data_IF_507636861363
#
_entry.id   IF_507636861363
#
_cell.length_a   1.000
_cell.length_b   1.000
_cell.length_c   1.000
_cell.angle_alpha   90.00
_cell.angle_beta   90.00
_cell.angle_gamma   90.00
#
_symmetry.space_group_name_H-M   'P 1'
#
loop_
_entity.id
_entity.type
_entity.pdbx_description
1 polymer ?
#
# COMPACT_ATOMS: atom_id res chain seq x y z
N UNK A 1 29.50 12.75 83.73
CA UNK A 1 29.59 14.19 82.71
C UNK A 1 29.13 14.07 81.08
N UNK A 2 27.57 14.63 81.69
CA UNK A 2 26.70 15.52 80.29
C UNK A 2 27.63 14.56 78.59
N UNK A 3 26.40 13.71 78.15
CA UNK A 3 25.43 13.67 77.45
C UNK A 3 24.97 14.90 76.82
N UNK A 4 24.75 14.48 75.49
CA UNK A 4 23.97 15.63 74.60
C UNK A 4 23.52 14.67 73.35
N UNK A 5 21.42 14.64 73.62
CA UNK A 5 20.84 14.00 72.41
C UNK A 5 21.30 15.03 71.15
N UNK A 6 21.07 15.06 70.15
CA UNK A 6 20.52 15.59 69.26
C UNK A 6 19.69 14.78 67.92
N UNK A 7 18.09 15.10 68.01
CA UNK A 7 17.02 14.86 67.11
C UNK A 7 17.56 15.34 66.34
N UNK A 8 17.40 14.76 65.08
CA UNK A 8 17.22 15.28 63.35
C UNK A 8 16.33 15.01 62.78
N UNK A 9 15.33 15.48 63.07
CA UNK A 9 13.86 15.39 61.95
C UNK A 9 14.22 15.32 60.56
N UNK A 10 13.81 13.99 59.73
CA UNK A 10 13.28 14.27 58.19
C UNK A 10 12.13 15.01 57.98
N UNK A 11 12.49 15.79 57.32
CA UNK A 11 11.41 16.77 55.83
C UNK A 11 11.68 16.34 54.87
N UNK A 12 12.11 15.65 53.73
CA UNK A 12 12.44 15.32 52.40
C UNK A 12 11.67 14.35 51.67
N UNK A 13 10.91 13.28 52.14
CA UNK A 13 10.54 12.46 51.49
C UNK A 13 9.26 12.19 50.82
N UNK A 14 8.21 13.00 51.20
CA UNK A 14 7.35 13.35 51.32
C UNK A 14 6.52 14.16 49.76
N UNK A 15 7.45 15.14 49.91
CA UNK A 15 7.67 16.48 48.59
C UNK A 15 7.36 15.45 46.99
N UNK A 16 8.47 14.89 47.32
CA UNK A 16 9.00 14.18 45.56
C UNK A 16 7.63 13.34 45.60
N UNK A 17 6.93 12.19 46.21
CA UNK A 17 6.48 11.17 45.69
C UNK A 17 4.70 11.82 45.42
N UNK A 18 4.54 13.00 45.88
CA UNK A 18 3.05 13.72 45.32
C UNK A 18 3.65 14.24 44.28
N UNK A 19 4.92 14.99 43.62
CA UNK A 19 5.24 15.45 42.59
C UNK A 19 5.14 14.75 41.54
N UNK A 20 5.31 13.21 41.89
CA UNK A 20 5.40 12.63 40.62
C UNK A 20 4.22 11.84 40.55
N UNK A 21 2.88 11.86 41.52
CA UNK A 21 1.55 11.52 41.40
C UNK A 21 0.93 12.91 40.46
N UNK A 22 1.10 13.34 40.74
CA UNK A 22 0.66 14.82 39.93
C UNK A 22 0.79 14.54 38.86
N UNK A 23 2.30 14.52 38.53
CA UNK A 23 2.76 14.42 36.69
C UNK A 23 2.07 13.16 36.52
N UNK A 24 2.13 12.15 37.13
CA UNK A 24 1.30 11.17 36.69
C UNK A 24 -0.05 10.77 36.10
N UNK A 25 -1.03 11.37 36.79
CA UNK A 25 -2.20 11.78 36.97
C UNK A 25 -2.54 13.23 35.58
N UNK A 26 -1.45 13.83 35.43
CA UNK A 26 -1.31 14.77 34.38
C UNK A 26 -1.31 14.20 33.03
N UNK A 27 -0.80 13.13 32.92
CA UNK A 27 -0.21 12.60 31.75
C UNK A 27 -1.64 11.25 31.33
N UNK A 28 -2.37 11.30 32.62
CA UNK A 28 -3.09 9.95 31.96
C UNK A 28 -4.56 11.33 31.41
N UNK A 29 -4.26 12.35 32.17
CA UNK A 29 -5.81 13.32 31.73
C UNK A 29 -5.27 14.15 30.05
N UNK A 30 -4.44 13.73 29.85
CA UNK A 30 -4.07 14.70 28.43
C UNK A 30 -4.48 13.48 27.18
N UNK A 31 -4.49 11.77 27.24
CA UNK A 31 -5.19 11.05 26.51
C UNK A 31 -6.98 11.63 26.71
N UNK A 32 -7.66 12.34 26.77
CA UNK A 32 -8.94 12.85 26.59
C UNK A 32 -9.40 13.03 24.68
N UNK A 33 -10.03 11.31 24.59
CA UNK A 33 -11.17 11.89 23.78
C UNK A 33 -11.35 12.82 22.49
N UNK A 34 -10.04 12.29 21.62
CA UNK A 34 -10.90 12.52 20.25
C UNK A 34 -11.93 11.69 20.00
N UNK A 35 -12.87 11.89 20.23
CA UNK A 35 -14.11 10.96 20.41
C UNK A 35 -14.46 11.45 18.69
N UNK A 36 -13.36 11.33 17.67
CA UNK A 36 -14.04 11.52 16.06
C UNK A 36 -14.02 10.02 15.74
N UNK A 37 -15.39 9.82 14.96
CA UNK A 37 -15.53 8.79 14.14
C UNK A 37 -14.33 8.24 13.71
N UNK A 38 -14.02 7.02 13.78
CA UNK A 38 -12.78 6.17 13.08
C UNK A 38 -12.33 6.48 11.80
N UNK A 39 -11.15 6.34 11.34
CA UNK A 39 -11.22 6.69 10.25
C UNK A 39 -11.04 5.98 9.15
N UNK A 40 -12.44 6.18 7.95
CA UNK A 40 -12.84 5.06 7.10
C UNK A 40 -11.90 5.06 6.02
N UNK A 41 -11.41 3.57 5.86
CA UNK A 41 -10.40 3.77 4.93
C UNK A 41 -10.83 2.57 3.92
N UNK A 42 -10.58 3.25 2.40
CA UNK A 42 -11.44 2.13 1.38
C UNK A 42 -10.43 1.02 1.21
N UNK A 43 -10.64 0.07 1.07
CA UNK A 43 -9.99 -1.09 -0.21
C UNK A 43 -10.66 -1.40 -1.35
N UNK A 44 -9.63 -1.29 -2.44
CA UNK A 44 -9.97 -1.29 -3.62
C UNK A 44 -10.99 -2.12 -3.64
N UNK A 45 -11.92 -2.67 -4.84
CA UNK A 45 -12.34 -3.83 -5.34
C UNK A 45 -11.28 -4.58 -5.36
N UNK A 46 -11.86 -5.83 -5.66
CA UNK A 46 -11.30 -7.17 -5.84
C UNK A 46 -12.05 -8.18 -6.46
N UNK A 47 -11.29 -8.86 -8.00
CA UNK A 47 -12.14 -10.49 -8.01
C UNK A 47 -11.62 -11.07 -7.72
N UNK A 48 -10.85 -11.26 -6.27
CA UNK A 48 -10.78 -12.32 -5.55
C UNK A 48 -10.86 -12.08 -4.25
N UNK A 49 -11.57 -11.74 -3.52
CA UNK A 49 -11.77 -10.79 -2.17
C UNK A 49 -11.16 -11.79 -1.13
N UNK A 50 -11.40 -12.98 -1.26
CA UNK A 50 -10.86 -14.03 -0.42
C UNK A 50 -9.83 -14.12 -0.23
N UNK A 51 -8.61 -13.79 -1.38
CA UNK A 51 -6.93 -14.30 -1.17
C UNK A 51 -6.40 -13.66 0.27
N UNK A 52 -5.30 -14.49 0.18
CA UNK A 52 -4.64 -13.79 1.84
C UNK A 52 -4.66 -12.87 1.41
N UNK A 53 -3.37 -12.37 0.67
CA UNK A 53 -2.85 -11.16 0.61
C UNK A 53 -4.66 -9.85 1.01
N UNK A 54 -5.54 -9.94 0.11
CA UNK A 54 -6.68 -9.16 0.39
C UNK A 54 -7.11 -9.16 1.70
N UNK A 55 -7.68 -10.24 2.39
CA UNK A 55 -7.85 -10.47 3.52
C UNK A 55 -6.90 -9.79 4.59
N UNK A 56 -5.68 -9.82 4.60
CA UNK A 56 -4.90 -9.60 4.97
C UNK A 56 -4.61 -7.92 5.44
N UNK A 57 -5.18 -7.28 4.27
CA UNK A 57 -5.28 -6.18 4.01
C UNK A 57 -6.21 -5.53 4.94
N UNK A 58 -7.40 -6.09 5.25
CA UNK A 58 -8.44 -5.83 5.66
C UNK A 58 -8.06 -5.95 7.89
N UNK A 59 -7.23 -7.20 7.64
CA UNK A 59 -6.92 -7.38 9.68
C UNK A 59 -5.87 -6.10 9.38
N UNK A 60 -4.99 -5.50 8.97
CA UNK A 60 -3.70 -4.77 8.80
C UNK A 60 -4.88 -3.04 9.39
N UNK A 61 -5.89 -2.62 8.39
CA UNK A 61 -6.51 -1.57 8.82
C UNK A 61 -7.10 -2.06 10.06
N UNK A 62 -8.00 -2.78 10.35
CA UNK A 62 -8.67 -3.10 12.02
C UNK A 62 -7.10 -3.20 13.09
N UNK A 63 -6.27 -3.71 13.18
CA UNK A 63 -5.25 -3.76 13.59
C UNK A 63 -4.23 -2.20 13.86
N UNK A 64 -4.23 -1.52 13.12
CA UNK A 64 -4.01 0.32 13.06
C UNK A 64 -5.44 0.44 14.15
N UNK A 65 -6.27 0.29 14.13
CA UNK A 65 -7.47 1.32 14.64
C UNK A 65 -8.13 1.95 13.97
N UNK A 66 -8.01 1.72 12.38
CA UNK A 66 -9.42 2.59 11.73
C UNK A 66 -10.31 1.23 11.09
N UNK A 67 -11.43 1.74 10.03
CA UNK A 67 -12.27 1.23 9.32
C UNK A 67 -12.15 0.92 8.51
N UNK A 68 -12.09 -0.41 7.89
CA UNK A 68 -11.70 -0.93 6.42
C UNK A 68 -13.36 -0.64 5.88
N UNK A 69 -13.55 -0.46 4.99
CA UNK A 69 -14.79 -0.45 3.78
C UNK A 69 -14.76 -0.93 2.51
N UNK A 70 -14.90 -1.85 2.16
CA UNK A 70 -14.76 -2.78 0.88
C UNK A 70 -15.47 -2.12 -0.03
N UNK A 71 -14.69 -1.12 -1.15
CA UNK A 71 -15.90 -0.48 -1.81
C UNK A 71 -16.18 -1.12 -3.22
N UNK A 72 -16.92 -1.15 -3.63
CA UNK A 72 -17.71 -1.33 -4.84
C UNK A 72 -16.76 -1.50 -5.92
N UNK A 73 -16.75 -2.14 -7.06
CA UNK A 73 -16.38 -1.77 -8.25
C UNK A 73 -16.98 -0.52 -8.95
N UNK A 74 -15.74 -0.14 -9.45
CA UNK A 74 -15.80 1.35 -10.53
C UNK A 74 -15.66 1.07 -11.67
N UNK A 75 -17.12 1.81 -12.20
CA UNK A 75 -17.38 1.33 -13.46
C UNK A 75 -17.31 2.67 -14.48
N UNK A 76 -16.53 2.27 -15.52
CA UNK A 76 -16.51 3.08 -16.46
C UNK A 76 -18.10 3.21 -17.56
N UNK A 77 -18.33 4.62 -18.11
CA UNK A 77 -19.80 4.41 -18.17
C UNK A 77 -19.55 4.14 -19.73
N UNK A 78 -18.44 4.62 -20.44
CA UNK A 78 -18.04 4.33 -22.13
C UNK A 78 -17.73 2.76 -21.84
N UNK A 79 -18.25 2.22 -21.26
CA UNK A 79 -18.06 0.64 -21.02
C UNK A 79 -19.50 -0.33 -21.29
N UNK A 80 -19.76 -1.68 -21.93
CA UNK A 80 -21.03 -2.25 -21.60
C UNK A 80 -20.93 -3.46 -20.24
N UNK A 81 -21.39 -3.31 -19.45
CA UNK A 81 -21.41 -4.56 -18.64
C UNK A 81 -22.38 -5.49 -18.48
N UNK A 82 -22.46 -6.58 -17.94
CA UNK A 82 -23.80 -7.58 -18.05
C UNK A 82 -24.20 -7.43 -16.31
N UNK A 83 -25.45 -8.12 -16.29
CA UNK A 83 -25.84 -7.73 -14.65
C UNK A 83 -24.99 -8.43 -13.71
N UNK A 84 -23.69 -9.13 -13.99
CA UNK A 84 -23.19 -9.43 -12.88
C UNK A 84 -22.12 -8.49 -12.58
N UNK A 85 -21.56 -7.63 -13.79
CA UNK A 85 -21.17 -6.83 -13.99
C UNK A 85 -19.33 -7.04 -14.48
N UNK A 86 -19.80 -7.95 -15.40
CA UNK A 86 -18.69 -8.25 -16.37
C UNK A 86 -18.33 -7.51 -17.27
N UNK A 87 -17.24 -7.19 -17.58
CA UNK A 87 -17.43 -6.33 -19.24
C UNK A 87 -17.82 -7.10 -20.50
N UNK A 88 -18.21 -6.58 -21.43
CA UNK A 88 -18.96 -7.37 -22.87
C UNK A 88 -18.20 -6.71 -23.56
N UNK A 89 -17.79 -7.38 -24.28
CA UNK A 89 -16.69 -7.25 -25.80
C UNK A 89 -15.57 -5.85 -25.54
N UNK A 90 -15.07 -6.16 -24.51
CA UNK A 90 -14.12 -5.28 -24.06
C UNK A 90 -12.67 -6.20 -23.48
N UNK A 91 -13.06 -7.51 -23.23
CA UNK A 91 -11.94 -8.00 -23.20
C UNK A 91 -11.70 -9.16 -24.01
N UNK A 92 -10.31 -10.15 -23.83
CA UNK A 92 -9.86 -10.99 -24.87
C UNK A 92 -9.94 -12.14 -24.01
N UNK A 93 -10.04 -13.62 -24.30
CA UNK A 93 -10.06 -14.83 -23.89
C UNK A 93 -9.45 -15.41 -22.20
N UNK A 94 -8.28 -14.55 -22.26
CA UNK A 94 -7.39 -14.43 -21.23
C UNK A 94 -7.67 -13.17 -19.63
N UNK A 95 -9.24 -12.40 -20.47
CA UNK A 95 -9.42 -11.31 -19.76
C UNK A 95 -8.47 -10.14 -19.52
N UNK A 96 -7.83 -9.72 -20.65
CA UNK A 96 -7.38 -8.64 -20.58
C UNK A 96 -7.86 -7.90 -21.27
N UNK A 97 -7.90 -6.44 -20.86
CA UNK A 97 -8.77 -5.19 -21.39
C UNK A 97 -8.20 -5.01 -23.25
N UNK A 98 -8.80 -4.77 -24.00
CA UNK A 98 -8.51 -4.38 -24.87
C UNK A 98 -8.27 -3.29 -25.33
N UNK A 99 -7.06 -2.60 -26.45
CA UNK A 99 -6.65 -1.71 -26.54
C UNK A 99 -7.85 -0.70 -26.92
N UNK A 100 -8.87 -1.02 -27.46
CA UNK A 100 -10.30 -0.28 -27.63
C UNK A 100 -10.83 -0.11 -26.24
N UNK A 101 -11.10 -0.53 -25.39
CA UNK A 101 -11.69 -0.27 -23.78
C UNK A 101 -10.35 0.58 -23.27
N UNK A 102 -9.02 0.16 -23.40
CA UNK A 102 -8.18 0.70 -22.73
C UNK A 102 -7.78 2.12 -23.09
N UNK A 103 -8.27 2.21 -24.33
CA UNK A 103 -8.05 3.53 -24.99
C UNK A 103 -8.94 4.67 -24.47
N UNK A 104 -10.47 4.33 -24.50
CA UNK A 104 -11.80 4.76 -24.00
C UNK A 104 -11.21 5.22 -22.36
N UNK A 105 -11.00 4.24 -21.44
CA UNK A 105 -10.22 4.57 -19.84
C UNK A 105 -9.58 5.41 -19.86
N UNK A 106 -8.20 5.42 -20.57
CA UNK A 106 -6.90 6.54 -20.40
C UNK A 106 -7.96 7.65 -21.08
N UNK A 107 -8.53 8.05 -21.50
CA UNK A 107 -9.24 8.96 -22.31
C UNK A 107 -9.97 10.00 -21.49
N UNK A 108 -11.05 9.37 -21.21
CA UNK A 108 -12.30 9.68 -20.20
C UNK A 108 -11.77 9.38 -19.08
N UNK A 109 -11.12 8.78 -18.31
CA UNK A 109 -10.77 8.69 -16.93
C UNK A 109 -11.72 8.61 -15.83
N UNK A 110 -11.68 8.90 -14.61
CA UNK A 110 -12.88 9.14 -13.55
C UNK A 110 -14.25 9.80 -14.11
N UNK A 111 -14.23 10.98 -14.94
CA UNK A 111 -14.65 11.77 -15.01
C UNK A 111 -16.30 11.32 -15.42
N UNK A 112 -16.12 10.03 -16.68
CA UNK A 112 -17.08 9.41 -17.06
C UNK A 112 -17.08 8.03 -16.33
N UNK A 113 -17.19 7.82 -14.87
CA UNK A 113 -17.33 6.88 -14.05
C UNK A 113 -18.09 7.05 -12.56
N UNK A 114 -18.64 5.69 -12.27
CA UNK A 114 -19.39 6.31 -10.61
C UNK A 114 -18.03 6.22 -9.78
N UNK A 115 -16.56 6.35 -9.83
CA UNK A 115 -15.48 6.68 -9.03
C UNK A 115 -15.60 7.45 -7.81
N UNK A 116 -16.79 9.11 -7.94
CA UNK A 116 -17.33 9.76 -7.05
C UNK A 116 -17.96 9.33 -5.96
N UNK A 117 -19.00 8.55 -6.22
CA UNK A 117 -20.16 7.78 -5.68
C UNK A 117 -19.49 6.83 -4.50
N UNK A 118 -18.81 5.75 -5.47
CA UNK A 118 -18.09 5.06 -4.84
C UNK A 118 -16.84 5.23 -3.45
N UNK A 119 -16.19 6.28 -3.48
CA UNK A 119 -15.34 7.48 -2.62
C UNK A 119 -16.44 8.07 -1.93
N UNK A 120 -17.56 7.84 -1.85
CA UNK A 120 -18.43 9.21 -1.28
C UNK A 120 -18.08 8.20 0.80
N UNK A 121 -17.78 9.24 1.54
CA UNK A 121 -17.26 9.09 2.86
C UNK A 121 -16.02 8.04 3.13
N UNK A 122 -15.29 8.28 2.05
CA UNK A 122 -14.07 7.45 2.59
C UNK A 122 -12.90 8.21 2.75
N UNK A 123 -12.37 8.24 3.63
CA UNK A 123 -11.41 9.20 3.91
C UNK A 123 -9.50 9.03 3.71
N UNK A 124 -9.34 7.85 3.44
CA UNK A 124 -8.01 7.01 2.54
C UNK A 124 -8.34 6.00 2.10
N UNK A 125 -7.67 5.63 1.34
CA UNK A 125 -7.33 4.45 0.30
C UNK A 125 -6.42 3.15 0.13
N UNK A 126 -6.41 2.19 0.14
CA UNK A 126 -5.72 1.35 -0.18
C UNK A 126 -6.10 0.21 -1.45
N UNK A 127 -4.85 0.48 -2.16
CA UNK A 127 -5.34 -0.48 -3.21
C UNK A 127 -4.36 -1.93 -3.32
N UNK A 128 -4.74 -2.76 -2.90
CA UNK A 128 -4.36 -4.05 -2.28
C UNK A 128 -3.39 -5.13 -3.88
N UNK A 129 -2.61 -5.72 -3.52
CA UNK A 129 -2.14 -6.54 -4.32
C UNK A 129 -3.10 -7.47 -5.04
N UNK A 130 -3.20 -8.13 -5.98
CA UNK A 130 -3.69 -9.38 -7.08
C UNK A 130 -2.74 -9.64 -8.34
N UNK A 131 -3.73 -10.22 -9.24
CA UNK A 131 -3.36 -10.02 -10.58
C UNK A 131 -2.84 -9.64 -11.45
N UNK A 132 -2.13 -9.77 -12.79
CA UNK A 132 -1.43 -9.32 -13.58
C UNK A 132 -2.53 -7.82 -14.22
N UNK A 133 -1.71 -6.73 -14.38
CA UNK A 133 -2.15 -5.81 -15.30
C UNK A 133 -2.30 -5.85 -16.68
N UNK A 134 -3.57 -5.51 -17.45
CA UNK A 134 -3.55 -5.52 -19.27
C UNK A 134 -2.22 -4.73 -20.05
N UNK A 135 -1.54 -5.38 -20.16
CA UNK A 135 -0.59 -4.43 -21.07
C UNK A 135 -0.89 -3.63 -21.96
N UNK A 136 -2.48 -3.15 -22.32
CA UNK A 136 -2.84 -2.35 -23.40
C UNK A 136 -3.17 -1.07 -22.45
N UNK A 137 -2.91 -1.63 -21.04
CA UNK A 137 -3.17 -0.52 -20.18
C UNK A 137 -1.96 0.69 -20.10
N UNK A 138 -1.13 -0.22 -20.44
CA UNK A 138 0.42 0.67 -19.88
C UNK A 138 0.72 1.96 -20.85
N UNK A 139 1.48 2.63 -20.56
CA UNK A 139 1.80 3.89 -21.24
C UNK A 139 1.94 3.76 -22.44
N UNK A 140 3.22 2.95 -22.89
CA UNK A 140 3.29 2.39 -24.39
C UNK A 140 3.01 0.85 -24.50
N UNK A 141 1.83 0.37 -24.73
CA UNK A 141 1.16 -0.30 -24.85
C UNK A 141 2.22 -1.52 -25.44
N UNK A 142 2.01 -2.57 -25.17
CA UNK A 142 2.90 -3.84 -25.47
C UNK A 142 2.08 -4.57 -25.79
N UNK A 143 2.51 -5.61 -26.72
CA UNK A 143 1.79 -6.81 -26.85
C UNK A 143 2.30 -7.79 -25.54
N UNK A 144 1.39 -8.84 -25.75
CA UNK A 144 1.25 -9.57 -23.99
C UNK A 144 2.34 -10.68 -24.27
N UNK A 145 3.73 -10.38 -23.25
CA UNK A 145 4.45 -11.28 -22.83
C UNK A 145 4.50 -13.08 -21.53
N UNK A 146 3.19 -12.67 -21.50
CA UNK A 146 3.19 -13.81 -20.65
C UNK A 146 3.32 -14.91 -20.90
N UNK A 147 3.26 -15.77 -19.48
CA UNK A 147 3.19 -17.23 -19.91
C UNK A 147 1.69 -17.44 -19.13
N UNK A 148 1.36 -18.61 -20.51
CA UNK A 148 -0.37 -19.11 -19.91
C UNK A 148 -0.36 -19.53 -19.15
N UNK A 149 0.36 -20.04 -18.14
CA UNK A 149 0.39 -20.32 -16.93
C UNK A 149 0.17 -19.63 -15.46
N UNK A 150 0.51 -18.53 -16.14
CA UNK A 150 0.75 -17.00 -15.20
C UNK A 150 -0.51 -15.63 -15.71
N UNK A 151 -1.23 -16.13 -16.53
CA UNK A 151 -2.56 -15.52 -17.38
C UNK A 151 -3.61 -15.08 -16.44
N UNK A 152 -3.57 -15.03 -14.96
CA UNK A 152 -4.01 -14.16 -14.04
C UNK A 152 -4.76 -12.69 -14.61
N UNK A 153 -5.59 -12.43 -15.50
CA UNK A 153 -6.19 -11.24 -15.46
C UNK A 153 -7.71 -10.76 -15.40
N UNK A 154 -7.42 -9.48 -15.11
CA UNK A 154 -9.37 -9.02 -15.02
C UNK A 154 -9.48 -7.89 -15.37
N UNK A 155 -9.57 -7.68 -16.60
CA UNK A 155 -9.81 -6.25 -17.07
C UNK A 155 -11.18 -5.31 -16.62
N UNK A 156 -11.87 -5.61 -15.85
CA UNK A 156 -13.29 -5.60 -14.54
C UNK A 156 -11.94 -4.49 -13.43
N UNK A 157 -11.58 -5.40 -13.26
CA UNK A 157 -10.46 -5.15 -12.10
C UNK A 157 -9.20 -3.76 -12.77
N UNK A 158 -9.16 -3.95 -13.57
CA UNK A 158 -8.19 -3.15 -13.90
C UNK A 158 -8.68 -1.70 -14.79
N UNK A 159 -9.54 -1.57 -15.10
CA UNK A 159 -10.73 -0.44 -15.25
C UNK A 159 -10.93 -0.19 -13.90
N UNK A 160 -11.29 -0.52 -12.78
CA UNK A 160 -12.16 -0.17 -11.59
C UNK A 160 -10.79 0.65 -10.77
N UNK A 161 -9.41 -0.31 -10.84
CA UNK A 161 -8.20 0.19 -10.37
C UNK A 161 -7.75 1.94 -10.78
N UNK A 162 -7.83 1.59 -12.23
CA UNK A 162 -7.46 2.32 -12.91
C UNK A 162 -8.07 4.18 -13.04
N UNK A 163 -9.28 4.03 -13.02
CA UNK A 163 -10.31 5.60 -12.88
C UNK A 163 -10.42 5.34 -11.46
N UNK A 164 -10.28 4.54 -9.95
CA UNK A 164 -10.43 4.82 -8.71
C UNK A 164 -8.75 5.54 -8.46
N UNK A 165 -7.50 5.12 -9.15
CA UNK A 165 -6.27 5.86 -9.21
C UNK A 165 -6.74 7.34 -9.94
N UNK A 166 -7.03 7.35 -10.83
CA UNK A 166 -7.55 8.75 -11.85
C UNK A 166 -8.30 9.55 -10.85
N UNK A 167 -9.18 9.50 -10.07
CA UNK A 167 -10.41 9.73 -8.97
C UNK A 167 -9.35 10.40 -7.59
N UNK A 168 -8.24 9.29 -7.14
CA UNK A 168 -7.52 9.41 -5.83
C UNK A 168 -6.56 11.00 -5.89
N UNK A 169 -5.98 10.20 -7.12
CA UNK A 169 -4.97 11.62 -7.79
C UNK A 169 -5.30 12.86 -8.02
N UNK A 170 -6.43 13.11 -8.38
CA UNK A 170 -6.97 14.35 -8.66
C UNK A 170 -7.46 15.00 -7.69
N UNK A 171 -8.09 14.53 -6.76
CA UNK A 171 -8.99 14.85 -5.70
C UNK A 171 -7.75 14.89 -4.32
N UNK A 172 -6.74 14.30 -4.13
CA UNK A 172 -5.58 14.66 -3.36
C UNK A 172 -6.11 13.34 -2.41
N UNK A 173 -6.61 12.32 -2.17
CA UNK A 173 -6.85 11.40 -1.50
C UNK A 173 -5.42 10.24 -0.99
N UNK A 174 -5.02 10.59 0.46
CA UNK A 174 -4.31 9.68 1.13
C UNK A 174 -4.38 8.03 0.67
N UNK A 175 -2.89 8.13 0.01
CA UNK A 175 -3.48 6.18 -0.43
C UNK A 175 -1.75 5.47 -0.54
N UNK A 176 -2.17 4.08 -0.45
CA UNK A 176 -1.26 3.18 0.08
C UNK A 176 -1.69 2.51 -1.42
N UNK A 177 -0.53 2.06 -1.58
CA UNK A 177 -0.51 1.11 -3.09
C UNK A 177 0.21 0.00 -3.05
N UNK A 178 -0.28 -1.11 -2.81
CA UNK A 178 0.40 -2.65 -2.49
C UNK A 178 0.79 -3.31 -3.99
N UNK A 179 1.98 -3.73 -3.99
CA UNK A 179 2.30 -4.81 -5.15
C UNK A 179 1.42 -4.54 -6.59
N UNK A 180 0.51 -4.97 -6.92
CA UNK A 180 -0.04 -4.76 -7.69
C UNK A 180 -0.85 -3.09 -7.77
N UNK A 181 -0.97 -2.98 -6.52
CA UNK A 181 -1.76 -1.65 -6.62
C UNK A 181 -0.17 -0.74 -6.74
N UNK A 182 0.89 -0.81 -6.20
CA UNK A 182 1.99 0.27 -7.12
C UNK A 182 1.85 0.10 -8.83
N UNK A 183 1.82 -0.80 -9.16
CA UNK A 183 1.99 -0.93 -10.53
C UNK A 183 1.36 -0.47 -11.28
N UNK A 184 -0.38 -0.54 -10.82
CA UNK A 184 -1.45 0.43 -11.59
C UNK A 184 -1.71 1.72 -11.16
N UNK A 185 -1.27 2.23 -9.94
CA UNK A 185 0.05 3.41 -9.33
C UNK A 185 0.67 4.17 -10.49
N UNK A 186 1.45 3.44 -10.49
CA UNK A 186 2.72 3.43 -11.63
C UNK A 186 2.23 3.75 -13.35
N UNK A 187 1.22 3.00 -13.77
CA UNK A 187 0.90 2.86 -15.43
C UNK A 187 0.15 4.13 -15.32
N UNK A 188 -0.92 4.16 -14.38
CA UNK A 188 -1.54 6.01 -14.34
C UNK A 188 -1.32 7.11 -14.53
N UNK A 189 -0.05 6.89 -13.80
CA UNK A 189 1.43 8.38 -13.68
C UNK A 189 2.15 7.63 -15.05
N UNK A 190 1.91 7.22 -16.09
CA UNK A 190 2.83 7.10 -17.01
C UNK A 190 4.22 6.12 -17.04
N UNK A 191 4.31 5.36 -15.93
CA UNK A 191 5.47 4.90 -16.43
C UNK A 191 5.56 3.15 -16.88
N UNK A 192 7.26 2.86 -16.77
CA UNK A 192 6.92 1.83 -17.69
C UNK A 192 7.23 0.30 -16.83
N UNK A 193 6.73 -0.81 -17.07
CA UNK A 193 6.15 -1.83 -16.49
C UNK A 193 6.95 -3.20 -17.08
N UNK A 194 7.76 -3.78 -16.08
CA UNK A 194 8.22 -5.09 -16.74
C UNK A 194 7.09 -6.28 -16.47
N UNK A 195 6.97 -6.87 -17.50
CA UNK A 195 5.48 -8.11 -17.72
C UNK A 195 6.44 -9.22 -17.09
N UNK A 196 7.59 -9.35 -16.73
CA UNK A 196 7.83 -10.97 -16.37
C UNK A 196 10.27 -10.87 -15.98
N UNK A 197 10.00 -10.58 -15.06
CA UNK A 197 11.29 -10.44 -14.39
C UNK A 197 12.54 -11.34 -14.36
N UNK A 198 12.16 -12.55 -14.86
CA UNK A 198 12.96 -13.51 -14.96
C UNK A 198 13.37 -13.60 -16.68
N UNK A 199 12.63 -13.34 -17.38
CA UNK A 199 12.69 -12.29 -18.67
C UNK A 199 13.64 -11.30 -19.15
N UNK A 200 12.95 -10.66 -18.26
CA UNK A 200 13.79 -9.33 -18.68
C UNK A 200 15.31 -9.55 -18.23
N UNK A 201 15.81 -10.39 -16.76
CA UNK A 201 17.26 -10.86 -16.44
C UNK A 201 17.86 -11.71 -17.13
N UNK A 202 16.91 -12.63 -17.71
CA UNK A 202 17.41 -12.98 -19.15
C UNK A 202 17.90 -12.22 -20.24
N UNK A 203 17.07 -11.08 -20.59
CA UNK A 203 17.66 -10.50 -21.99
C UNK A 203 18.81 -9.44 -21.64
N UNK A 204 18.87 -8.75 -20.20
CA UNK A 204 20.47 -8.08 -20.12
C UNK A 204 21.27 -9.21 -19.57
N UNK A 205 21.33 -10.51 -19.55
CA UNK A 205 22.31 -11.52 -19.79
C UNK A 205 22.52 -11.94 -18.48
N UNK A 206 21.93 -11.49 -17.36
CA UNK A 206 22.35 -11.62 -15.81
C UNK A 206 21.29 -12.50 -15.31
N UNK A 207 22.14 -13.30 -13.77
CA UNK A 207 21.21 -14.49 -13.56
C UNK A 207 19.63 -13.90 -12.45
N UNK A 208 18.41 -14.28 -12.12
CA UNK A 208 17.85 -13.86 -11.41
C UNK A 208 17.28 -15.03 -10.24
N UNK A 209 17.79 -14.27 -9.60
CA UNK A 209 18.04 -15.31 -7.91
C UNK A 209 16.63 -15.48 -7.12
N UNK A 210 15.36 -15.22 -8.14
CA UNK A 210 13.87 -15.78 -7.94
C UNK A 210 13.24 -15.04 -6.47
N UNK A 211 14.40 -13.79 -5.66
CA UNK A 211 13.74 -13.41 -4.36
C UNK A 211 12.36 -12.80 -4.47
N UNK A 212 11.99 -12.47 -5.45
CA UNK A 212 10.62 -11.93 -5.58
C UNK A 212 9.49 -13.10 -5.55
N UNK A 213 9.65 -13.93 -6.41
CA UNK A 213 8.97 -15.21 -6.62
C UNK A 213 9.27 -16.43 -7.19
N UNK A 214 9.56 -17.22 -6.30
CA UNK A 214 9.81 -18.72 -6.79
C UNK A 214 8.78 -19.57 -6.65
N UNK A 215 8.57 -19.95 -7.70
CA UNK A 215 7.38 -20.68 -8.30
C UNK A 215 7.51 -22.11 -7.67
N UNK A 216 8.84 -22.70 -7.04
CA UNK A 216 9.17 -24.04 -6.72
C UNK A 216 8.68 -24.22 -5.10
N UNK A 217 8.62 -22.78 -4.59
CA UNK A 217 8.13 -23.08 -3.09
C UNK A 217 6.81 -22.43 -2.96
N UNK A 218 6.73 -22.74 -2.02
CA UNK A 218 4.61 -21.88 -1.48
C UNK A 218 4.97 -20.94 -0.77
N UNK A 219 4.35 -19.94 -1.15
CA UNK A 219 4.31 -18.93 -0.06
C UNK A 219 5.14 -17.84 -0.80
N UNK A 220 5.01 -16.94 0.16
CA UNK A 220 5.97 -15.24 -0.10
C UNK A 220 7.00 -15.63 0.20
N UNK A 221 7.74 -14.83 -0.54
CA UNK A 221 9.31 -15.13 -0.22
C UNK A 221 10.07 -13.76 0.82
N UNK A 222 11.34 -13.41 0.96
CA UNK A 222 11.41 -12.88 2.41
C UNK A 222 12.63 -12.06 1.45
N UNK A 223 12.49 -11.18 1.62
CA UNK A 223 13.87 -10.05 1.00
C UNK A 223 14.13 -9.15 1.38
N UNK A 224 15.63 -8.19 1.77
CA UNK A 224 15.31 -6.27 1.92
C UNK A 224 15.34 -5.70 0.92
N UNK A 225 15.09 -4.57 1.29
CA UNK A 225 14.73 -3.32 0.31
C UNK A 225 15.00 -2.10 0.85
N UNK A 226 15.94 -1.34 0.15
CA UNK A 226 17.00 0.26 0.23
C UNK A 226 16.16 0.95 0.15
N UNK A 227 16.25 1.65 1.12
CA UNK A 227 15.18 2.85 1.00
C UNK A 227 16.21 4.14 0.15
N UNK A 228 16.37 4.17 -1.08
CA UNK A 228 17.15 5.41 -1.64
C UNK A 228 17.40 6.31 -1.34
N UNK A 229 16.09 6.73 -0.62
CA UNK A 229 15.86 8.49 -1.07
C UNK A 229 15.42 8.83 0.87
N UNK A 230 16.34 9.56 1.52
CA UNK A 230 16.42 9.87 3.00
C UNK A 230 14.75 11.10 3.12
N UNK A 231 14.81 11.62 2.22
CA UNK A 231 13.54 13.02 2.40
C UNK A 231 12.57 12.57 1.59
N UNK A 232 12.48 11.02 1.42
CA UNK A 232 10.56 10.35 1.07
C UNK A 232 10.11 10.09 2.05
N UNK A 233 8.79 10.00 1.93
CA UNK A 233 7.66 9.81 2.87
C UNK A 233 8.09 8.04 3.45
N UNK A 234 8.33 7.07 2.79
CA UNK A 234 8.59 6.37 2.90
C UNK A 234 9.97 6.27 4.26
N UNK A 235 10.73 6.84 4.39
CA UNK A 235 12.04 6.77 4.65
C UNK A 235 11.81 7.33 6.07
N UNK A 236 10.69 8.78 6.06
CA UNK A 236 10.24 9.33 7.20
C UNK A 236 9.22 8.50 8.31
N UNK A 237 8.42 7.79 7.34
CA UNK A 237 7.60 6.59 8.13
C UNK A 237 8.65 5.50 9.11
N UNK A 238 9.62 4.89 7.90
CA UNK A 238 10.14 3.36 8.57
C UNK A 238 11.14 4.30 9.80
N UNK A 239 12.05 5.12 9.10
CA UNK A 239 13.37 6.03 10.01
C UNK A 239 14.54 5.01 9.86
N UNK A 240 14.63 4.51 9.14
CA UNK A 240 15.63 3.42 8.29
C UNK A 240 16.04 3.44 7.28
N UNK A 241 17.49 3.23 6.60
CA UNK A 241 17.70 3.17 5.47
C UNK A 241 17.25 2.02 4.48
N UNK A 242 16.74 0.80 5.52
CA UNK A 242 16.63 -0.22 4.80
C UNK A 242 15.77 -0.90 5.97
N UNK A 243 15.11 -2.05 5.13
CA UNK A 243 13.74 -2.65 5.59
C UNK A 243 14.16 -4.06 4.98
N UNK A 244 14.20 -5.35 5.86
CA UNK A 244 14.09 -6.46 6.25
C UNK A 244 13.24 -7.24 6.20
N UNK A 245 13.26 -8.80 5.40
CA UNK A 245 11.93 -9.63 5.82
C UNK A 245 10.64 -9.33 4.62
N UNK A 246 10.65 -8.31 3.77
CA UNK A 246 9.67 -7.86 3.00
C UNK A 246 8.97 -8.86 2.42
N UNK A 247 7.45 -9.17 2.39
CA UNK A 247 7.10 -10.37 1.73
C UNK A 247 6.89 -9.80 0.83
N UNK A 248 7.55 -10.82 -0.43
CA UNK A 248 7.64 -10.81 -1.87
C UNK A 248 6.77 -11.58 -2.55
N UNK A 249 5.88 -11.52 -3.67
CA UNK A 249 4.97 -12.60 -4.32
C UNK A 249 4.48 -11.74 -5.90
N UNK A 250 5.87 -11.42 -6.24
CA UNK A 250 5.54 -10.40 -7.91
C UNK A 250 6.23 -11.19 -8.77
N UNK A 251 6.21 -11.40 -9.90
CA UNK A 251 6.96 -11.93 -11.59
C UNK A 251 6.66 -10.81 -12.39
N UNK A 252 5.95 -9.24 -12.01
CA UNK A 252 5.86 -7.68 -12.67
C UNK A 252 6.64 -6.90 -12.14
N UNK A 253 7.17 -6.16 -12.68
CA UNK A 253 7.57 -4.99 -11.66
C UNK A 253 7.60 -3.55 -12.46
N UNK A 254 7.65 -2.30 -11.66
CA UNK A 254 8.22 -0.76 -12.01
C UNK A 254 9.50 -1.09 -12.75
N UNK A 255 9.50 -0.58 -14.44
CA UNK A 255 10.84 -0.21 -14.78
C UNK A 255 11.57 0.72 -14.80
N UNK A 256 10.74 1.97 -14.99
CA UNK A 256 11.06 3.55 -14.98
C UNK A 256 10.40 4.56 -14.73
N UNK A 257 10.42 5.61 -14.10
CA UNK A 257 9.46 6.79 -13.51
C UNK A 257 10.02 7.85 -14.61
N UNK A 258 10.54 7.79 -15.29
CA UNK A 258 11.66 9.10 -15.67
C UNK A 258 10.87 10.19 -16.40
N UNK A 259 9.48 9.49 -17.01
CA UNK A 259 8.31 10.21 -18.10
C UNK A 259 7.52 11.02 -17.28
N UNK A 260 7.71 10.56 -15.67
CA UNK A 260 6.10 10.79 -15.18
C UNK A 260 6.44 11.90 -13.61
N UNK A 261 5.85 12.22 -12.44
CA UNK A 261 5.98 12.63 -11.65
C UNK A 261 5.70 11.69 -10.06
N UNK A 262 6.61 10.48 -10.65
CA UNK A 262 6.60 9.68 -9.38
C UNK A 262 8.19 9.52 -9.24
N UNK A 263 8.28 8.93 -7.97
CA UNK A 263 9.76 9.32 -7.63
C UNK A 263 10.22 7.72 -7.26
N UNK A 264 11.45 7.35 -7.17
CA UNK A 264 11.63 6.02 -6.76
C UNK A 264 11.87 6.71 -5.40
N UNK A 265 11.62 5.45 -4.30
CA UNK A 265 11.73 5.63 -3.15
C UNK A 265 12.73 4.37 -2.30
N UNK A 266 12.66 3.52 -2.78
CA UNK A 266 12.94 1.99 -2.17
C UNK A 266 13.34 0.76 -3.73
N UNK A 267 14.41 0.25 -3.50
CA UNK A 267 14.69 -0.75 -4.81
C UNK A 267 15.14 -1.76 -3.88
N UNK A 268 15.09 -3.23 -4.32
CA UNK A 268 15.69 -4.16 -4.21
C UNK A 268 16.83 -4.78 -5.04
N UNK A 269 18.18 -5.16 -4.70
CA UNK A 269 18.92 -5.30 -5.63
C UNK A 269 19.23 -7.07 -6.38
N UNK A 270 18.88 -7.27 -6.88
CA UNK A 270 19.24 -8.75 -7.37
C UNK A 270 20.67 -8.82 -8.33
N UNK A 271 21.90 -9.27 -8.18
CA UNK A 271 23.05 -9.51 -9.07
C UNK A 271 23.62 -7.60 -9.73
N UNK A 272 23.33 -6.39 -8.83
CA UNK A 272 23.21 -5.34 -9.70
C UNK A 272 22.45 -4.71 -10.51
N UNK A 273 21.21 -5.42 -10.76
CA UNK A 273 20.35 -4.80 -11.02
C UNK A 273 19.07 -4.39 -9.92
N UNK A 274 18.72 -3.46 -9.98
CA UNK A 274 17.57 -2.51 -9.08
C UNK A 274 16.58 -3.09 -9.40
N UNK A 275 15.54 -3.38 -8.70
CA UNK A 275 14.02 -3.70 -9.08
C UNK A 275 13.51 -2.60 -7.78
N UNK A 276 12.62 -2.19 -8.72
CA UNK A 276 11.55 -0.73 -8.16
C UNK A 276 10.87 -1.41 -6.68
N UNK A 277 10.60 -1.23 -5.46
CA UNK A 277 10.14 -1.67 -4.50
C UNK A 277 9.13 -0.28 -3.93
N UNK A 278 9.84 0.57 -4.32
CA UNK A 278 9.06 1.80 -3.49
C UNK A 278 8.96 2.88 -4.78
N UNK A 279 7.78 3.76 -4.73
CA UNK A 279 7.44 4.87 -5.90
C UNK A 279 6.54 6.00 -4.67
N UNK A 280 6.93 6.85 -4.71
CA UNK A 280 5.88 8.43 -4.56
C UNK A 280 5.40 9.16 -5.20
N UNK A 281 4.54 10.08 -5.31
CA UNK A 281 4.19 11.46 -5.64
C UNK A 281 4.11 12.14 -5.06
N UNK A 282 5.00 13.20 -4.61
CA UNK A 282 5.65 14.48 -4.05
C UNK A 282 4.90 15.41 -4.13
N UNK A 283 4.30 15.48 -5.32
CA UNK A 283 2.94 16.27 -5.55
C UNK A 283 1.66 15.99 -4.86
N UNK A 284 1.92 15.87 -4.12
CA UNK A 284 0.42 14.56 -2.75
C UNK A 284 0.66 14.87 -1.74
N UNK A 285 0.00 14.88 -1.29
CA UNK A 285 -0.03 15.14 0.64
C UNK A 285 0.55 13.04 0.70
N UNK A 286 -0.45 12.24 -0.08
CA UNK A 286 0.03 10.92 0.60
C UNK A 286 0.17 10.28 -0.48
N UNK A 287 0.50 9.82 -0.71
CA UNK A 287 0.79 8.44 -1.85
C UNK A 287 2.13 7.84 -2.58
N UNK A 288 1.71 6.56 -1.46
CA UNK A 288 3.08 5.29 -1.21
C UNK A 288 2.40 4.86 -2.42
N UNK A 289 3.05 4.07 -3.00
CA UNK A 289 3.72 2.76 -3.91
C UNK A 289 4.52 1.93 -3.10
N UNK A 290 3.96 0.85 -2.61
CA UNK A 290 5.10 -0.38 -2.41
C UNK A 290 4.72 -1.74 -2.91
N UNK A 291 6.04 -2.78 -3.35
CA UNK A 291 5.83 -3.40 -3.98
C UNK A 291 5.69 -4.54 -3.21
N UNK A 292 6.51 -4.61 -1.65
CA UNK A 292 6.15 -5.96 -1.00
C UNK A 292 4.72 -5.78 -0.35
N UNK A 293 4.49 -6.85 0.15
CA UNK A 293 3.07 -7.37 1.07
C UNK A 293 3.17 -7.01 2.41
N UNK A 294 3.03 -5.80 3.25
CA UNK A 294 3.53 -5.90 4.73
C UNK A 294 2.10 -6.29 5.22
N UNK A 295 0.85 -6.15 4.99
CA UNK A 295 0.14 -6.75 5.22
C UNK A 295 0.07 -8.08 5.59
N UNK A 296 0.75 -9.08 4.75
CA UNK A 296 1.04 -10.24 4.68
C UNK A 296 2.06 -10.74 6.34
N UNK A 297 2.75 -9.71 6.54
CA UNK A 297 3.48 -10.13 7.72
C UNK A 297 2.69 -9.48 8.99
N UNK A 298 2.10 -8.57 9.01
CA UNK A 298 1.29 -8.48 9.98
C UNK A 298 0.04 -9.25 10.69
N UNK A 299 -0.18 -9.95 9.36
CA UNK A 299 -1.41 -11.49 9.56
C UNK A 299 -0.43 -12.49 10.23
N UNK A 300 0.85 -12.79 9.71
CA UNK A 300 1.09 -13.50 10.24
C UNK A 300 1.43 -13.88 11.63
N UNK A 301 2.00 -12.72 12.16
CA UNK A 301 2.40 -12.18 13.59
C UNK A 301 1.09 -12.43 14.48
N UNK A 302 -0.10 -11.98 13.89
CA UNK A 302 -1.02 -11.86 15.10
C UNK A 302 -1.92 -13.64 14.54
N UNK A 303 -1.42 -14.42 13.68
CA UNK A 303 -1.95 -15.54 14.21
C UNK A 303 -0.77 -16.56 14.50
N UNK A 304 0.10 -15.81 14.67
CA UNK A 304 1.22 -16.70 14.81
C UNK A 304 1.60 -17.87 14.39
N UNK A 305 2.00 -17.69 12.67
CA UNK A 305 2.44 -19.03 11.94
C UNK A 305 3.75 -19.02 12.29
N UNK A 306 4.19 -20.10 11.88
CA UNK A 306 5.56 -20.76 12.38
C UNK A 306 6.69 -19.70 11.09
N UNK A 307 6.40 -19.53 10.12
CA UNK A 307 6.86 -19.10 9.17
C UNK A 307 7.30 -17.21 9.75
N UNK A 308 6.33 -16.69 10.49
CA UNK A 308 6.06 -15.58 11.12
C UNK A 308 7.39 -14.44 11.39
N UNK A 309 8.35 -14.96 11.88
CA UNK A 309 10.20 -14.27 12.43
C UNK A 309 11.03 -14.44 10.90
N UNK A 310 10.89 -14.69 9.84
CA UNK A 310 10.91 -14.49 8.33
C UNK A 310 10.91 -13.26 7.76
N UNK A 311 9.81 -12.30 8.21
CA UNK A 311 8.99 -10.99 7.71
C UNK A 311 9.37 -10.29 8.68
N UNK A 312 8.50 -8.91 7.89
CA UNK A 312 9.07 -7.70 8.66
C UNK A 312 8.00 -7.83 10.33
N UNK A 313 9.19 -6.60 10.84
CA UNK A 313 8.54 -6.44 12.71
C UNK A 313 7.44 -6.07 12.55
N UNK A 314 6.39 -6.53 13.35
CA UNK A 314 5.37 -5.68 13.74
C UNK A 314 5.13 -4.32 13.56
N UNK A 315 6.08 -3.68 14.29
CA UNK A 315 6.42 -1.88 14.60
C UNK A 315 6.29 -1.17 13.33
N UNK A 316 7.27 -1.66 12.50
CA UNK A 316 7.49 -1.22 10.73
C UNK A 316 6.67 -1.53 10.13
N UNK A 317 5.76 -2.36 10.10
CA UNK A 317 4.58 -2.62 9.47
C UNK A 317 3.42 -1.56 10.02
N UNK A 318 3.20 -1.71 10.94
CA UNK A 318 2.37 -0.73 11.74
C UNK A 318 2.52 0.36 11.46
N UNK A 319 3.58 1.25 11.20
CA UNK A 319 3.90 2.77 11.09
C UNK A 319 3.40 2.83 9.33
N UNK A 320 3.54 1.68 8.40
CA UNK A 320 2.96 2.00 7.42
C UNK A 320 1.60 2.30 6.79
N UNK A 321 0.46 1.76 8.01
CA UNK A 321 -0.57 1.80 8.07
C UNK A 321 -1.25 2.56 8.59
N UNK A 322 -0.62 3.18 10.03
CA UNK A 322 -0.91 4.17 10.59
C UNK A 322 -0.75 5.53 9.96
N UNK A 323 0.42 5.77 9.04
CA UNK A 323 0.88 6.87 8.50
C UNK A 323 -0.28 7.15 7.75
N UNK A 324 -1.02 6.23 6.78
CA UNK A 324 -1.92 6.46 5.97
C UNK A 324 -2.87 6.80 7.06
N UNK A 325 -3.11 6.03 7.76
CA UNK A 325 -4.90 6.37 8.60
C UNK A 325 -4.69 7.88 9.23
N UNK A 326 -2.90 8.48 9.41
CA UNK A 326 -3.10 9.73 9.99
C UNK A 326 -3.45 11.14 9.11
N UNK A 327 -2.71 10.80 7.62
CA UNK A 327 -3.19 11.46 6.94
C UNK A 327 -4.26 11.11 6.33
N UNK A 328 -5.50 10.25 6.01
CA UNK A 328 -6.34 10.12 6.17
C UNK A 328 -7.74 11.27 7.41
N UNK A 329 -7.30 11.11 8.63
CA UNK A 329 -7.77 12.17 9.40
C UNK A 329 -7.50 13.27 9.48
N UNK A 330 -6.35 13.86 9.26
CA UNK A 330 -6.16 15.27 8.75
C UNK A 330 -6.73 15.72 7.31
N UNK A 331 -7.77 14.71 6.19
CA UNK A 331 -7.71 15.14 5.07
C UNK A 331 -9.11 15.01 5.95
N UNK A 332 -9.98 14.50 6.66
CA UNK A 332 -11.40 14.64 6.83
C UNK A 332 -11.27 15.69 8.02
N UNK A 333 -10.55 16.21 8.44
CA UNK A 333 -11.03 17.05 9.30
C UNK A 333 -10.92 18.84 8.21
N UNK A 334 -10.09 18.62 7.47
CA UNK A 334 -9.98 19.64 6.39
C UNK A 334 -11.43 19.88 5.67
N UNK A 335 -11.85 18.72 5.04
CA UNK A 335 -13.43 18.44 4.61
C UNK A 335 -14.73 18.65 5.27
N UNK A 336 -14.65 18.76 6.90
CA UNK A 336 -15.61 19.20 7.98
C UNK A 336 -15.52 20.88 8.21
N UNK A 337 -14.56 21.72 8.14
CA UNK A 337 -14.33 23.09 8.06
C UNK A 337 -14.64 23.97 7.44
N UNK A 338 -14.64 23.23 6.19
CA UNK A 338 -15.34 23.85 4.82
C UNK A 338 -16.44 23.09 4.34
#
# INVERSE_FOLDING_TARGET
>A
MKSETRNNSLPGRIAIIVLFLIFWMGYSAIVSEASGKPVSVGIAWSNVPDSYSYTSTIIAVKEAGATPVILDMVKSYDLNYDKKGNLIDSKDEHGILTSRAAKLVKCNQWQNSNAAAVMKGIDCIIFPGGWDISPTLYYNEQPWHGIEKDSDYSAERDVSDYLLFSYCLEKNIPTLAICRGMQMLSIVSGAEIVQDIPRWFAKVGVEYTYQHRDRRKKGFQAHGIDIMKQDSLLFGIVGRGRIEGCPSWHHQAVRSVDATRLVVTAAADTNGIKVIEGVERPDKKFVLGIQFHPEVAIRKILKNEQDADQFMDYETVMKLFRALIDAGAETSNHRRLH
#
